data_IF_272549111294
#
_entry.id   IF_272549111294
#
_cell.length_a   1.000
_cell.length_b   1.000
_cell.length_c   1.000
_cell.angle_alpha   90.00
_cell.angle_beta   90.00
_cell.angle_gamma   90.00
#
_symmetry.space_group_name_H-M   'P 1'
#
loop_
_entity.id
_entity.type
_entity.pdbx_description
1 polymer ?
#
# COMPACT_ATOMS: atom_id res chain seq x y z
N UNK A 1 -17.14 -11.71 14.16
CA UNK A 1 -16.86 -10.53 14.08
C UNK A 1 -18.23 -10.06 13.16
N UNK A 2 -18.92 -9.13 14.09
CA UNK A 2 -20.43 -8.13 12.79
C UNK A 2 -20.46 -7.68 11.94
N UNK A 3 -20.60 -7.16 11.03
CA UNK A 3 -20.14 -5.97 9.99
C UNK A 3 -20.33 -4.51 10.77
N UNK A 4 -21.29 -4.56 11.80
CA UNK A 4 -20.93 -3.45 12.52
C UNK A 4 -20.06 -3.13 13.56
N UNK A 5 -19.32 -4.31 14.09
CA UNK A 5 -17.78 -4.20 14.68
C UNK A 5 -16.35 -3.64 13.74
N UNK A 6 -16.51 -3.97 12.87
CA UNK A 6 -15.58 -3.54 11.58
C UNK A 6 -15.61 -2.05 11.31
N UNK A 7 -17.17 -1.79 10.96
CA UNK A 7 -17.45 -0.15 10.58
C UNK A 7 -16.60 0.82 11.95
N UNK A 8 -17.12 0.36 13.34
CA UNK A 8 -16.68 1.35 14.43
C UNK A 8 -14.78 1.10 14.65
N UNK A 9 -14.45 -0.06 14.31
CA UNK A 9 -13.08 -0.04 14.23
C UNK A 9 -12.10 0.59 12.97
N UNK A 10 -12.49 0.66 12.04
CA UNK A 10 -12.25 1.54 10.73
C UNK A 10 -12.57 2.89 11.36
N UNK A 11 -13.84 3.17 11.59
CA UNK A 11 -13.77 5.14 11.79
C UNK A 11 -13.28 5.19 13.14
N UNK A 12 -12.67 4.41 13.68
CA UNK A 12 -11.65 4.86 14.79
C UNK A 12 -10.35 4.81 14.09
N UNK A 13 -10.01 4.25 13.82
CA UNK A 13 -8.44 4.30 13.26
C UNK A 13 -8.77 5.26 12.01
N UNK A 14 -9.53 6.17 11.14
CA UNK A 14 -9.58 6.62 10.73
C UNK A 14 -9.60 8.14 11.42
N UNK A 15 -10.10 8.04 12.70
CA UNK A 15 -9.92 9.21 13.94
C UNK A 15 -8.75 9.56 14.63
N UNK A 16 -8.07 8.37 14.89
CA UNK A 16 -7.03 8.13 15.06
C UNK A 16 -5.94 9.09 14.24
N UNK A 17 -5.89 8.35 12.92
CA UNK A 17 -5.15 8.86 11.76
C UNK A 17 -5.51 10.67 11.70
N UNK A 18 -6.60 10.85 11.60
CA UNK A 18 -6.78 12.02 11.74
C UNK A 18 -6.48 12.78 12.74
N UNK A 19 -6.04 12.47 14.21
CA UNK A 19 -5.52 13.31 15.42
C UNK A 19 -4.11 12.97 14.72
N UNK A 20 -3.49 12.38 14.76
CA UNK A 20 -2.01 12.01 14.51
C UNK A 20 -1.29 13.10 13.17
N UNK A 21 -2.67 12.79 12.12
CA UNK A 21 -2.23 14.33 11.56
C UNK A 21 -2.65 15.32 11.91
N UNK A 22 -3.26 16.07 12.75
CA UNK A 22 -3.62 17.39 12.92
C UNK A 22 -2.63 17.34 14.01
N UNK A 23 -1.76 16.65 14.73
CA UNK A 23 -0.80 16.51 15.97
C UNK A 23 0.47 16.99 15.55
N UNK A 24 0.29 16.43 14.21
CA UNK A 24 2.15 16.62 13.65
C UNK A 24 1.76 17.69 12.40
N UNK A 25 0.98 18.50 12.12
CA UNK A 25 0.56 19.42 11.37
C UNK A 25 1.73 20.98 12.46
N UNK A 26 2.38 21.22 12.09
CA UNK A 26 3.01 22.53 12.31
C UNK A 26 1.84 23.68 12.66
N UNK A 27 1.42 24.10 12.96
CA UNK A 27 1.01 24.94 12.48
C UNK A 27 1.55 26.22 11.36
N UNK A 28 0.96 26.31 10.74
CA UNK A 28 1.26 27.51 9.70
C UNK A 28 0.79 29.01 9.88
N UNK A 29 0.97 28.94 11.14
CA UNK A 29 1.11 30.75 11.95
C UNK A 29 2.22 31.20 11.18
N UNK A 30 1.82 32.13 10.07
CA UNK A 30 2.63 33.41 10.23
C UNK A 30 4.31 32.98 10.11
N UNK A 31 4.07 33.05 8.43
CA UNK A 31 5.35 33.35 7.97
C UNK A 31 5.46 35.04 7.77
N UNK A 32 6.10 35.67 8.89
CA UNK A 32 5.72 36.73 9.07
C UNK A 32 7.07 37.58 7.95
N UNK A 33 6.68 38.07 6.70
CA UNK A 33 7.46 38.69 6.27
C UNK A 33 8.86 39.52 6.62
N UNK A 34 9.87 39.55 7.18
CA UNK A 34 11.18 39.78 6.98
C UNK A 34 11.39 40.73 6.32
N UNK A 35 10.48 41.72 5.52
CA UNK A 35 11.34 43.02 4.95
C UNK A 35 12.27 43.73 5.92
N UNK A 36 13.52 43.40 5.94
CA UNK A 36 14.22 44.32 6.13
C UNK A 36 15.68 44.65 5.02
N UNK A 37 15.45 45.89 4.74
CA UNK A 37 16.29 46.22 3.22
C UNK A 37 17.32 46.76 3.93
N UNK A 38 18.97 45.60 3.68
CA UNK A 38 19.81 46.61 3.96
C UNK A 38 20.99 45.80 2.44
N UNK A 39 21.84 46.81 2.01
CA UNK A 39 22.49 46.64 0.80
C UNK A 39 23.68 45.60 0.78
N UNK A 40 23.92 45.08 2.08
CA UNK A 40 25.65 44.12 2.24
C UNK A 40 24.88 42.61 2.33
N UNK A 41 23.88 42.59 1.49
CA UNK A 41 22.87 41.36 1.92
C UNK A 41 22.79 39.96 0.75
N UNK A 42 23.98 40.30 -0.66
CA UNK A 42 23.70 39.29 -1.09
C UNK A 42 24.41 37.65 -1.10
N UNK A 43 24.95 37.09 -0.05
CA UNK A 43 26.17 36.17 0.66
C UNK A 43 24.88 35.78 1.60
N UNK A 44 24.79 36.88 2.41
CA UNK A 44 23.32 36.63 3.49
C UNK A 44 22.05 35.87 3.07
N UNK A 45 21.69 36.57 2.40
CA UNK A 45 20.42 36.22 1.27
C UNK A 45 20.44 34.32 0.72
N UNK A 46 21.29 34.48 0.19
CA UNK A 46 21.51 32.93 -0.10
C UNK A 46 21.75 31.81 0.50
N UNK A 47 22.47 32.48 1.94
CA UNK A 47 22.25 31.09 3.08
C UNK A 47 20.55 30.98 3.88
N UNK A 48 20.29 32.07 3.68
CA UNK A 48 19.06 31.77 4.13
C UNK A 48 17.82 30.98 3.31
N UNK A 49 18.07 31.00 2.09
CA UNK A 49 17.49 30.51 0.88
C UNK A 49 17.99 28.99 1.07
N UNK A 50 19.14 28.46 1.45
CA UNK A 50 19.25 27.43 1.16
C UNK A 50 19.43 26.88 2.32
N UNK A 51 19.13 27.39 3.53
CA UNK A 51 18.63 26.90 5.00
C UNK A 51 17.52 26.60 4.85
N UNK A 52 16.47 27.84 4.27
CA UNK A 52 14.82 27.39 4.13
C UNK A 52 14.32 26.23 3.41
N UNK A 53 15.30 25.91 2.10
CA UNK A 53 15.04 25.12 1.21
C UNK A 53 15.48 23.85 1.72
N UNK A 54 16.51 23.18 2.81
CA UNK A 54 16.87 22.24 3.39
C UNK A 54 15.96 21.94 4.59
N UNK A 55 15.39 22.84 5.55
CA UNK A 55 14.39 22.90 6.45
C UNK A 55 13.14 21.97 5.60
N UNK A 56 12.56 23.01 4.74
CA UNK A 56 11.36 22.30 3.81
C UNK A 56 11.62 20.79 3.07
N UNK A 57 12.32 20.50 2.72
CA UNK A 57 13.08 19.42 2.09
C UNK A 57 12.73 18.44 3.41
N UNK A 58 13.45 18.48 5.09
CA UNK A 58 12.96 17.89 6.32
C UNK A 58 11.92 17.47 6.80
N UNK A 59 10.87 18.85 6.46
CA UNK A 59 9.65 18.90 6.25
C UNK A 59 9.13 17.56 5.36
N UNK A 60 9.01 17.77 4.37
CA UNK A 60 8.64 16.56 2.92
C UNK A 60 8.58 15.34 3.92
N UNK A 61 9.91 15.43 3.82
CA UNK A 61 10.86 14.10 4.16
C UNK A 61 9.95 13.59 5.52
N UNK A 62 10.21 14.11 6.34
CA UNK A 62 9.11 13.33 8.00
C UNK A 62 7.58 13.28 7.49
N UNK A 63 7.03 13.75 6.31
CA UNK A 63 5.76 13.63 6.04
C UNK A 63 5.83 12.41 5.34
N UNK A 64 6.46 12.16 4.56
CA UNK A 64 6.54 11.08 3.74
C UNK A 64 6.58 9.62 4.35
N UNK A 65 8.06 9.85 5.34
CA UNK A 65 8.18 8.34 5.66
C UNK A 65 7.56 7.38 6.46
N UNK A 66 6.59 8.02 7.49
CA UNK A 66 5.69 6.77 8.01
C UNK A 66 4.84 6.36 6.98
N UNK A 67 4.09 6.97 6.32
CA UNK A 67 3.21 6.27 5.27
C UNK A 67 4.20 5.55 4.56
N UNK A 68 5.33 5.88 3.83
CA UNK A 68 5.91 5.06 3.02
C UNK A 68 5.95 3.64 3.87
N UNK A 69 6.83 3.67 4.88
CA UNK A 69 6.99 2.67 5.96
C UNK A 69 5.82 1.70 6.03
N UNK A 70 4.46 2.29 6.53
CA UNK A 70 3.09 1.08 5.84
C UNK A 70 3.18 0.92 5.03
N UNK A 71 3.49 1.55 3.69
CA UNK A 71 3.15 0.74 2.55
C UNK A 71 4.32 -0.14 2.51
N UNK A 72 5.27 0.02 2.53
CA UNK A 72 6.59 -1.21 2.59
C UNK A 72 5.70 -2.66 3.46
N UNK A 73 5.58 -1.89 4.50
CA UNK A 73 5.07 -3.18 5.70
C UNK A 73 3.55 -3.70 5.12
N UNK A 74 2.84 -3.59 4.59
CA UNK A 74 2.18 -4.42 4.03
C UNK A 74 2.52 -4.63 2.69
N UNK A 75 3.09 -4.02 1.85
CA UNK A 75 3.93 -5.02 0.44
C UNK A 75 4.66 -6.10 1.33
N UNK A 76 5.22 -6.12 2.25
CA UNK A 76 5.98 -7.25 3.05
C UNK A 76 4.88 -8.52 3.71
N UNK A 77 3.93 -8.03 3.79
CA UNK A 77 2.47 -9.46 4.60
C UNK A 77 2.12 -9.45 3.08
N UNK A 78 1.74 -8.94 2.26
CA UNK A 78 1.43 -9.43 1.15
C UNK A 78 2.32 -10.49 0.42
N UNK A 79 3.61 -10.11 0.42
CA UNK A 79 4.56 -11.39 0.11
C UNK A 79 4.55 -12.16 0.55
N UNK A 80 4.78 -12.41 1.99
CA UNK A 80 4.44 -13.59 2.97
C UNK A 80 3.44 -14.28 2.29
N UNK A 81 2.43 -13.87 2.54
CA UNK A 81 0.80 -14.52 2.20
C UNK A 81 0.72 -15.09 0.19
N UNK A 82 1.44 -14.04 -0.32
CA UNK A 82 1.42 -15.03 -1.70
C UNK A 82 2.33 -15.97 -1.38
N UNK A 83 3.19 -15.74 -0.91
CA UNK A 83 4.55 -17.37 -0.99
C UNK A 83 3.35 -18.66 -0.54
N UNK A 84 3.36 -18.00 0.59
CA UNK A 84 2.50 -19.50 1.18
C UNK A 84 1.08 -19.65 0.21
N UNK A 85 0.45 -18.87 -0.42
CA UNK A 85 -0.31 -19.45 -1.43
C UNK A 85 -0.29 -20.15 -2.21
N UNK A 86 1.29 -19.45 -2.70
CA UNK A 86 1.54 -20.44 -4.02
C UNK A 86 2.42 -21.91 -3.61
N UNK A 87 2.96 -21.53 -2.71
CA UNK A 87 3.91 -23.16 -2.24
C UNK A 87 2.53 -23.76 -1.69
N UNK A 88 1.32 -23.50 -0.83
CA UNK A 88 0.18 -24.36 -0.99
C UNK A 88 -0.47 -25.13 -2.50
N UNK A 89 -0.36 -24.18 -3.42
CA UNK A 89 -0.98 -24.62 -4.99
C UNK A 89 -0.14 -25.66 -5.13
N UNK A 90 1.46 -25.64 -5.01
CA UNK A 90 2.24 -26.39 -5.53
C UNK A 90 1.83 -27.74 -4.68
N UNK A 91 1.54 -27.89 -3.54
CA UNK A 91 1.15 -29.13 -2.56
C UNK A 91 -0.05 -29.94 -3.00
N UNK A 92 -0.87 -29.18 -3.35
CA UNK A 92 -2.09 -29.55 -3.49
C UNK A 92 -2.16 -30.29 -5.02
N UNK A 93 -1.47 -29.76 -6.11
CA UNK A 93 -0.93 -30.57 -7.08
C UNK A 93 -0.26 -31.94 -7.37
N UNK A 94 0.36 -31.97 -6.23
CA UNK A 94 1.56 -33.30 -5.80
C UNK A 94 0.58 -34.24 -5.14
N UNK A 95 -0.56 -33.93 -4.65
CA UNK A 95 -1.72 -34.57 -3.94
C UNK A 95 -2.28 -35.55 -4.67
N UNK A 96 -2.63 -36.83 -4.83
CA UNK A 96 -3.52 -37.95 -5.10
C UNK A 96 -4.86 -37.12 -5.09
N UNK A 97 -5.60 -37.83 -6.12
CA UNK A 97 -7.26 -36.80 -6.39
C UNK A 97 -8.05 -37.04 -5.34
N UNK A 98 -7.83 -38.99 -4.73
CA UNK A 98 -8.72 -39.72 -3.42
C UNK A 98 -8.24 -38.59 -2.20
N UNK A 99 -6.57 -38.44 -2.06
CA UNK A 99 -6.49 -37.99 -0.44
C UNK A 99 -7.03 -36.44 -0.89
N UNK A 100 -7.01 -35.68 -2.32
CA UNK A 100 -7.95 -34.23 -2.27
C UNK A 100 -9.06 -34.60 -1.62
N UNK A 101 -9.90 -35.26 -2.49
CA UNK A 101 -11.37 -36.16 -2.72
C UNK A 101 -11.90 -35.62 -0.82
N UNK A 102 -10.37 -36.59 -0.06
CA UNK A 102 -11.63 -36.66 1.46
C UNK A 102 -11.31 -35.35 1.92
N UNK A 103 -10.15 -34.48 2.01
CA UNK A 103 -9.60 -33.22 2.45
C UNK A 103 -10.70 -32.30 1.45
N UNK A 104 -11.22 -32.25 0.58
CA UNK A 104 -12.68 -31.69 -0.07
C UNK A 104 -14.00 -31.95 0.91
N UNK A 105 -14.25 -33.13 1.35
CA UNK A 105 -15.20 -33.36 1.53
C UNK A 105 -15.41 -32.69 3.18
N UNK A 106 -13.78 -33.24 3.84
CA UNK A 106 -14.00 -32.75 5.22
C UNK A 106 -14.01 -30.92 5.29
N UNK A 107 -13.55 -29.87 4.24
CA UNK A 107 -13.93 -28.98 4.25
C UNK A 107 -15.33 -28.38 3.99
N UNK A 108 -16.07 -29.46 3.40
CA UNK A 108 -18.02 -29.05 3.22
C UNK A 108 -17.94 -29.51 4.11
N UNK A 109 -17.76 -30.15 4.80
CA UNK A 109 -18.73 -30.55 6.28
C UNK A 109 -18.29 -29.52 7.06
N UNK A 110 -17.26 -28.81 7.38
CA UNK A 110 -17.11 -27.90 8.21
C UNK A 110 -17.63 -26.42 7.48
N UNK A 111 -17.97 -26.18 6.43
CA UNK A 111 -18.24 -24.93 5.76
C UNK A 111 -19.97 -25.05 6.21
N UNK A 112 -20.85 -26.56 5.89
CA UNK A 112 -21.92 -26.89 6.44
C UNK A 112 -22.44 -26.43 7.59
N UNK A 113 -21.31 -26.66 8.71
CA UNK A 113 -21.48 -26.28 9.94
C UNK A 113 -21.13 -24.51 10.25
N UNK A 114 -20.67 -23.92 10.01
CA UNK A 114 -20.46 -22.56 9.71
C UNK A 114 -21.41 -21.40 8.57
N UNK A 115 -21.36 -22.07 7.66
CA UNK A 115 -22.04 -21.01 6.63
C UNK A 115 -23.13 -22.09 5.71
N UNK A 116 -24.22 -22.74 6.32
CA UNK A 116 -25.11 -23.34 5.48
C UNK A 116 -25.19 -23.17 3.93
N UNK A 117 -26.07 -21.57 3.94
CA UNK A 117 -25.73 -21.22 2.63
C UNK A 117 -24.87 -21.36 1.77
N UNK A 118 -24.00 -21.27 2.03
CA UNK A 118 -22.88 -21.40 0.94
C UNK A 118 -22.33 -22.71 0.70
N UNK A 119 -22.54 -23.71 1.56
CA UNK A 119 -22.67 -25.24 1.08
C UNK A 119 -23.64 -25.18 0.26
N UNK A 120 -24.77 -24.88 0.01
CA UNK A 120 -26.02 -25.37 -0.69
C UNK A 120 -25.57 -25.04 -2.12
N UNK A 121 -24.46 -24.11 -2.35
CA UNK A 121 -23.86 -23.67 -3.56
C UNK A 121 -22.83 -24.40 -4.23
N UNK A 122 -22.46 -24.95 -3.06
CA UNK A 122 -21.34 -26.34 -3.25
C UNK A 122 -22.03 -27.84 -3.55
N UNK A 123 -22.70 -28.24 -2.94
CA UNK A 123 -23.58 -29.61 -3.43
C UNK A 123 -23.82 -28.93 -4.36
N UNK A 124 -24.29 -28.02 -5.38
CA UNK A 124 -24.68 -28.05 -6.62
C UNK A 124 -23.56 -27.88 -8.24
N UNK A 125 -22.28 -27.64 -7.33
CA UNK A 125 -21.41 -28.16 -8.53
C UNK A 125 -21.60 -29.49 -9.10
N UNK A 126 -21.92 -29.51 -10.10
CA UNK A 126 -21.74 -30.86 -10.95
C UNK A 126 -20.06 -31.31 -10.87
N UNK A 127 -19.30 -30.48 -11.08
CA UNK A 127 -17.81 -30.79 -11.24
C UNK A 127 -17.55 -32.02 -10.83
N UNK A 128 -16.57 -32.64 -11.38
CA UNK A 128 -15.64 -33.57 -11.18
C UNK A 128 -14.75 -33.26 -10.11
N UNK A 129 -13.85 -33.90 -9.06
CA UNK A 129 -13.19 -33.69 -7.83
C UNK A 129 -11.70 -33.33 -8.50
N UNK A 130 -11.29 -33.66 -10.41
CA UNK A 130 -10.09 -33.69 -11.17
C UNK A 130 -10.38 -31.97 -11.64
N UNK A 131 -11.37 -31.72 -11.78
CA UNK A 131 -11.78 -30.62 -12.03
C UNK A 131 -12.04 -29.41 -11.31
N UNK A 132 -12.61 -29.49 -9.95
CA UNK A 132 -12.21 -28.94 -8.72
C UNK A 132 -10.86 -28.70 -8.12
N UNK A 133 -10.04 -29.92 -8.21
CA UNK A 133 -8.42 -29.45 -8.17
C UNK A 133 -7.88 -28.62 -8.55
N UNK A 134 -8.33 -29.07 -10.47
CA UNK A 134 -7.59 -28.40 -11.23
C UNK A 134 -8.26 -27.08 -10.88
N UNK A 135 -9.18 -26.54 -10.93
CA UNK A 135 -10.14 -25.08 -10.96
C UNK A 135 -9.35 -24.42 -9.94
N UNK A 136 -9.16 -25.30 -8.50
CA UNK A 136 -8.48 -24.55 -7.01
C UNK A 136 -7.28 -24.28 -7.32
N UNK A 137 -5.91 -24.89 -8.09
CA UNK A 137 -5.15 -24.64 -8.12
C UNK A 137 -4.55 -23.41 -8.77
N UNK A 138 -5.52 -23.39 -10.52
CA UNK A 138 -5.52 -22.30 -11.27
C UNK A 138 -5.87 -20.77 -10.47
N UNK A 139 -6.73 -20.90 -9.40
CA UNK A 139 -7.41 -19.73 -8.83
C UNK A 139 -6.36 -19.79 -7.85
N UNK A 140 -5.92 -20.42 -7.15
CA UNK A 140 -4.81 -20.03 -5.98
C UNK A 140 -3.45 -19.46 -6.61
N UNK A 141 -3.26 -19.88 -7.80
CA UNK A 141 -2.00 -20.01 -8.39
C UNK A 141 -1.88 -18.51 -9.11
N UNK A 142 -3.09 -17.95 -9.41
CA UNK A 142 -3.65 -16.91 -10.34
C UNK A 142 -3.57 -15.29 -8.97
N UNK A 143 -4.01 -15.86 -8.15
CA UNK A 143 -4.27 -15.04 -7.02
C UNK A 143 -2.78 -15.13 -6.16
N UNK A 144 -2.20 -15.50 -6.34
CA UNK A 144 -0.66 -16.30 -5.62
C UNK A 144 -0.02 -15.05 -6.30
N UNK A 145 -0.04 -14.74 -7.87
CA UNK A 145 0.79 -13.91 -8.74
C UNK A 145 0.39 -12.48 -8.56
N UNK A 146 -0.67 -12.32 -8.48
CA UNK A 146 -1.13 -11.05 -8.48
C UNK A 146 -0.81 -10.63 -7.06
N UNK A 147 -1.15 -11.36 -5.90
CA UNK A 147 -0.42 -10.96 -4.42
C UNK A 147 1.07 -10.31 -4.73
N UNK A 148 2.18 -11.25 -4.91
CA UNK A 148 3.37 -11.34 -5.32
C UNK A 148 3.90 -10.38 -6.12
N UNK A 149 2.68 -9.37 -7.52
CA UNK A 149 2.92 -8.96 -8.30
C UNK A 149 2.50 -6.90 -7.39
N UNK A 150 1.06 -7.43 -7.03
CA UNK A 150 0.95 -6.24 -5.99
C UNK A 150 1.73 -5.84 -4.93
N UNK A 151 2.34 -6.61 -4.13
CA UNK A 151 3.58 -6.69 -3.24
C UNK A 151 4.86 -6.19 -3.77
N UNK A 152 5.01 -6.39 -4.97
CA UNK A 152 6.38 -5.41 -5.84
C UNK A 152 5.85 -4.29 -6.00
N UNK A 153 4.90 -3.66 -6.36
CA UNK A 153 4.17 -2.10 -6.97
C UNK A 153 3.91 -2.05 -5.21
N UNK A 154 3.87 -2.30 -3.96
CA UNK A 154 3.78 -1.54 -2.92
C UNK A 154 4.70 -1.53 -2.10
N UNK A 155 6.27 -2.43 -2.41
CA UNK A 155 7.73 -2.35 -1.48
C UNK A 155 8.24 -0.64 -2.42
N UNK A 156 7.95 -1.33 -3.58
CA UNK A 156 8.79 0.08 -4.59
C UNK A 156 8.02 0.92 -4.82
N UNK A 157 6.73 1.49 -4.94
CA UNK A 157 5.94 2.27 -4.58
C UNK A 157 6.55 3.49 -2.78
N UNK A 158 6.35 2.55 -2.06
CA UNK A 158 6.85 2.78 -0.47
C UNK A 158 8.38 3.32 -0.59
N UNK A 159 9.26 2.50 -1.33
CA UNK A 159 10.67 3.22 -1.32
C UNK A 159 10.84 4.17 -2.35
N UNK A 160 10.28 4.38 -3.48
CA UNK A 160 10.33 5.96 -4.05
C UNK A 160 9.50 6.93 -3.69
N UNK A 161 8.42 6.76 -2.72
CA UNK A 161 7.98 7.66 -1.71
C UNK A 161 9.13 8.12 -1.22
N UNK A 162 9.79 7.53 -0.28
CA UNK A 162 10.90 8.10 0.55
C UNK A 162 12.38 8.65 -0.40
N UNK A 163 12.29 8.19 -1.34
CA UNK A 163 13.57 9.14 -2.08
C UNK A 163 12.68 10.02 -2.96
N UNK A 164 11.53 10.45 -2.86
CA UNK A 164 10.91 11.24 -4.07
C UNK A 164 11.10 11.27 -5.93
N UNK A 165 11.23 10.09 -5.68
CA UNK A 165 11.43 9.65 -7.11
C UNK A 165 10.78 9.79 -8.24
N UNK A 166 10.00 8.21 -8.48
CA UNK A 166 9.25 8.05 -9.13
C UNK A 166 7.65 8.12 -8.83
N UNK A 167 7.35 9.62 -9.00
CA UNK A 167 5.79 9.78 -8.28
C UNK A 167 4.62 8.63 -9.20
N UNK A 168 4.93 8.13 -10.26
CA UNK A 168 4.27 6.94 -11.29
C UNK A 168 4.21 5.47 -10.31
N UNK A 169 5.29 5.23 -9.72
CA UNK A 169 5.06 4.07 -9.30
C UNK A 169 4.71 4.33 -7.68
N UNK A 170 5.12 4.90 -6.98
CA UNK A 170 4.14 5.40 -6.34
C UNK A 170 2.79 5.48 -6.02
N UNK A 171 2.26 6.15 -7.11
CA UNK A 171 0.43 6.15 -7.40
C UNK A 171 0.38 4.38 -7.54
N UNK A 172 0.97 3.58 -8.47
CA UNK A 172 0.40 2.44 -8.89
C UNK A 172 0.36 1.75 -7.50
N UNK A 173 1.33 1.74 -6.28
CA UNK A 173 1.78 0.59 -5.33
C UNK A 173 0.61 1.49 -4.44
N UNK A 174 0.40 2.40 -4.44
CA UNK A 174 -0.70 3.10 -3.38
C UNK A 174 -2.50 2.79 -4.03
N UNK A 175 -2.30 2.77 -5.23
CA UNK A 175 -3.92 2.39 -6.28
C UNK A 175 -4.14 0.98 -5.63
N UNK A 176 -2.83 0.02 -5.76
CA UNK A 176 -3.01 -1.60 -5.67
C UNK A 176 -3.33 -1.59 -4.04
N UNK A 177 -2.87 -0.84 -3.16
CA UNK A 177 -3.13 -0.77 -1.69
C UNK A 177 -4.75 -0.52 -1.45
N UNK A 178 -5.12 0.57 -2.14
CA UNK A 178 -6.74 0.34 -2.20
C UNK A 178 -7.67 -0.24 -2.56
N UNK A 179 -7.23 -1.49 -3.11
CA UNK A 179 -8.26 -2.66 -4.17
C UNK A 179 -8.64 -3.11 -2.58
N UNK A 180 -10.22 -3.34 -2.41
CA UNK A 180 -10.63 -3.85 -1.16
C UNK A 180 -10.17 -5.76 -1.64
N UNK A 181 -10.61 -6.08 -2.43
CA UNK A 181 -10.37 -7.80 -2.37
C UNK A 181 -9.34 -7.94 -2.69
N UNK A 182 -7.70 -7.84 -2.82
CA UNK A 182 -6.56 -7.96 -3.24
C UNK A 182 -5.66 -8.41 -2.22
N UNK A 183 -5.57 -7.69 -1.08
CA UNK A 183 -4.92 -7.66 0.12
C UNK A 183 -5.22 -8.28 1.22
N UNK A 184 -4.70 -9.02 1.77
CA UNK A 184 -4.91 -9.60 3.57
C UNK A 184 -5.42 -8.00 4.44
N UNK A 185 -4.67 -7.27 4.17
CA UNK A 185 -5.23 -5.80 4.54
C UNK A 185 -6.10 -5.60 3.99
N UNK A 186 -6.78 -5.40 2.85
CA UNK A 186 -7.60 -5.08 2.14
C UNK A 186 -9.15 -5.45 2.63
N UNK A 187 -9.21 -6.09 3.35
CA UNK A 187 -10.83 -7.09 3.55
C UNK A 187 -10.74 -7.00 4.79
N UNK A 188 -9.46 -6.39 5.33
CA UNK A 188 -9.80 -5.47 6.83
C UNK A 188 -9.70 -3.93 6.44
N UNK A 189 -9.86 -3.63 5.57
CA UNK A 189 -10.10 -2.08 5.73
C UNK A 189 -8.79 -0.71 5.60
N UNK A 190 -7.67 -1.94 5.95
CA UNK A 190 -6.32 -1.41 6.77
C UNK A 190 -5.74 -0.58 5.15
N UNK A 191 -5.88 -1.51 4.05
CA UNK A 191 -4.96 -0.91 2.92
C UNK A 191 -6.20 0.19 2.75
N UNK A 192 -7.04 0.38 2.34
CA UNK A 192 -8.10 1.68 1.97
C UNK A 192 -7.39 2.93 2.90
N UNK A 193 -7.29 2.88 4.36
CA UNK A 193 -7.04 3.77 5.44
C UNK A 193 -5.74 4.48 4.84
N UNK A 194 -4.29 3.17 4.41
CA UNK A 194 -3.03 2.98 4.35
C UNK A 194 -3.16 4.27 3.14
N UNK A 195 -4.04 3.55 1.85
CA UNK A 195 -3.94 4.24 0.99
C UNK A 195 -4.27 5.61 0.44
N UNK A 196 -5.67 5.97 1.28
CA UNK A 196 -6.09 7.35 1.48
C UNK A 196 -4.98 8.49 2.14
N UNK A 197 -4.24 7.85 3.42
CA UNK A 197 -3.49 8.59 4.16
C UNK A 197 -2.14 8.62 3.21
N UNK A 198 -2.01 7.76 2.62
CA UNK A 198 -0.39 8.66 1.40
C UNK A 198 -0.86 9.15 0.62
N UNK A 199 -2.20 9.31 -0.33
CA UNK A 199 -2.45 9.89 -1.33
C UNK A 199 -2.63 11.68 -0.58
N UNK A 200 -3.55 11.56 0.71
CA UNK A 200 -3.49 13.21 1.03
C UNK A 200 -2.08 13.36 1.54
N UNK A 201 -0.90 12.89 1.83
CA UNK A 201 0.72 13.06 1.95
C UNK A 201 0.85 13.71 0.36
N UNK A 202 0.15 12.88 -0.35
CA UNK A 202 0.81 12.98 -1.55
C UNK A 202 0.68 14.23 -2.53
N UNK A 203 -0.82 14.89 -2.19
CA UNK A 203 -1.36 15.71 -2.77
C UNK A 203 -0.99 17.21 -1.78
N UNK A 204 0.08 16.83 -0.93
CA UNK A 204 0.13 17.90 0.25
C UNK A 204 1.53 18.80 -1.25
N UNK A 205 1.14 20.50 -1.12
CA UNK A 205 2.12 21.16 -2.21
C UNK A 205 3.50 20.89 -2.10
N UNK A 206 3.89 20.95 -0.96
CA UNK A 206 5.51 20.70 -0.51
C UNK A 206 5.59 19.73 -0.93
N UNK A 207 5.34 18.35 -0.63
CA UNK A 207 5.95 17.21 -1.36
C UNK A 207 5.80 17.12 -2.19
N UNK A 208 4.53 17.60 -2.98
CA UNK A 208 5.04 17.41 -4.81
C UNK A 208 5.66 18.62 -5.63
N UNK A 209 6.34 19.64 -4.91
CA UNK A 209 7.41 19.99 -5.36
C UNK A 209 8.72 19.39 -5.24
N UNK A 210 9.07 18.44 -4.22
CA UNK A 210 10.04 17.57 -3.91
C UNK A 210 9.91 16.88 -5.10
N UNK A 211 8.83 16.02 -5.26
CA UNK A 211 8.87 14.91 -6.13
C UNK A 211 9.48 16.29 -7.95
N UNK A 212 8.84 17.03 -7.83
CA UNK A 212 9.27 17.62 -9.37
C UNK A 212 10.69 18.12 -9.57
N UNK A 213 11.43 18.89 -8.46
CA UNK A 213 12.64 18.85 -7.90
C UNK A 213 13.75 17.81 -8.22
N UNK A 214 13.24 16.62 -7.97
CA UNK A 214 14.33 15.17 -8.34
C UNK A 214 13.95 14.87 -9.62
N UNK A 215 12.74 15.10 -10.18
CA UNK A 215 12.71 14.40 -11.84
C UNK A 215 13.51 15.49 -12.45
N UNK A 216 13.19 17.18 -12.17
CA UNK A 216 14.28 17.89 -13.06
C UNK A 216 15.58 17.68 -13.20
N UNK A 217 15.95 17.28 -11.66
CA UNK A 217 17.40 16.79 -12.09
C UNK A 217 18.00 15.71 -13.13
N UNK A 218 16.71 14.88 -13.15
CA UNK A 218 17.12 14.05 -13.47
C UNK A 218 17.16 13.75 -15.07
N UNK A 219 16.91 14.87 -15.46
CA UNK A 219 16.68 15.26 -17.20
C UNK A 219 17.65 16.29 -16.96
N UNK A 220 18.28 17.28 -16.53
CA UNK A 220 19.27 17.71 -16.60
C UNK A 220 20.74 17.14 -16.65
N UNK A 221 20.82 15.82 -15.65
CA UNK A 221 21.99 15.08 -15.88
C UNK A 221 22.20 14.06 -17.11
N UNK A 222 21.07 13.91 -17.27
CA UNK A 222 20.65 12.92 -19.22
C UNK A 222 21.30 13.90 -20.28
N UNK A 223 21.14 15.25 -19.99
CA UNK A 223 21.43 15.98 -21.37
C UNK A 223 22.74 16.70 -21.32
N UNK A 224 23.24 16.52 -20.03
CA UNK A 224 25.00 16.30 -19.99
C UNK A 224 25.72 15.18 -20.27
N UNK A 225 24.99 14.18 -20.41
CA UNK A 225 26.04 13.40 -20.86
C UNK A 225 26.25 12.38 -21.99
N UNK A 226 25.31 13.18 -22.70
CA UNK A 226 25.12 13.71 -24.41
C UNK A 226 25.97 14.26 -24.96
#
# INVERSE_FOLDING_TARGET
MGPGLQLILIILIIAVIIILINRNLPEFTNIETWEDSSPESGKIQTDKENIQAAWLNALAKRKVEIPALFLIGLGGINLIMGSVIMLRSIQISQIPTEDFERDYEEAKNITRKIMPEAAINLDNQELSIKEIQKKTIWINAGYSCFLLGGSYLMIMGGWNMRQFNSLGMVMLGVLYCAMPCVSCAGTCGLGQVIAAWCLLVLFNPLVRQEFAKVANRSIQNRDSDC
#
